data_IF_860533496482
#
_entry.id   IF_860533496482
#
_cell.length_a   1.000
_cell.length_b   1.000
_cell.length_c   1.000
_cell.angle_alpha   90.00
_cell.angle_beta   90.00
_cell.angle_gamma   90.00
#
_symmetry.space_group_name_H-M   'P 1'
#
loop_
_entity.id
_entity.type
_entity.pdbx_description
1 polymer ?
#
# COMPACT_ATOMS: atom_id res chain seq x y z
N UNK A 1 16.94 -5.83 -12.01
CA UNK A 1 17.28 -6.47 -11.02
C UNK A 1 16.01 -5.78 -9.99
N UNK A 2 15.36 -6.55 -9.18
CA UNK A 2 14.50 -6.17 -7.84
C UNK A 2 15.48 -6.65 -6.58
N UNK A 3 15.90 -5.45 -5.51
CA UNK A 3 16.06 -5.88 -4.15
C UNK A 3 14.55 -5.87 -3.34
N UNK A 4 14.63 -7.33 -2.35
CA UNK A 4 13.75 -7.68 -1.57
C UNK A 4 13.81 -7.20 0.00
N UNK A 5 12.98 -6.34 0.21
CA UNK A 5 13.11 -6.21 2.08
C UNK A 5 12.21 -6.58 2.67
N UNK A 6 12.27 -7.20 3.88
CA UNK A 6 11.19 -7.23 5.01
C UNK A 6 11.61 -6.28 5.97
N UNK A 7 10.26 -5.41 6.50
CA UNK A 7 10.31 -4.52 7.98
C UNK A 7 9.17 -5.26 8.82
N UNK A 8 9.54 -4.81 9.81
CA UNK A 8 8.87 -5.51 11.41
C UNK A 8 9.21 -4.13 12.07
N UNK A 9 8.10 -3.55 12.14
CA UNK A 9 7.36 -2.41 13.43
C UNK A 9 7.56 -3.29 14.99
N UNK A 10 8.05 -2.35 15.12
CA UNK A 10 8.65 -2.03 17.07
C UNK A 10 7.34 -2.29 17.52
N UNK A 11 6.01 -1.46 17.07
CA UNK A 11 5.13 -1.64 17.16
C UNK A 11 4.06 -1.15 16.60
N UNK A 12 2.88 0.02 16.50
CA UNK A 12 2.14 -0.07 16.04
C UNK A 12 2.34 1.06 14.64
N UNK A 13 2.17 0.93 13.67
CA UNK A 13 2.53 1.94 12.31
C UNK A 13 1.09 2.85 12.79
N UNK A 14 1.84 4.34 11.99
CA UNK A 14 0.32 5.24 11.79
C UNK A 14 0.67 6.10 10.22
N UNK A 15 -0.44 5.83 9.79
CA UNK A 15 -0.78 6.45 8.27
C UNK A 15 -1.83 7.14 7.94
N UNK A 16 -1.72 8.86 7.89
CA UNK A 16 -2.51 9.39 7.74
C UNK A 16 -2.86 9.62 6.71
N UNK A 17 -4.51 9.60 6.42
CA UNK A 17 -5.28 9.88 5.71
C UNK A 17 -5.86 11.29 5.29
N UNK A 18 -6.43 12.29 4.08
CA UNK A 18 -6.57 13.36 3.83
C UNK A 18 -6.92 14.16 4.62
N UNK A 19 -7.41 13.82 6.11
CA UNK A 19 -8.37 14.54 6.59
C UNK A 19 -7.60 15.59 7.61
N UNK A 20 -8.08 17.03 8.15
CA UNK A 20 -7.18 17.98 8.77
C UNK A 20 -6.88 17.21 10.12
N UNK A 21 -5.80 17.70 10.77
CA UNK A 21 -5.33 16.65 12.11
C UNK A 21 -4.67 17.94 12.51
N UNK A 22 -5.66 19.14 13.01
CA UNK A 22 -5.16 20.57 13.71
C UNK A 22 -5.30 20.17 15.11
N UNK A 23 -4.55 20.71 16.17
CA UNK A 23 -5.01 20.38 17.38
C UNK A 23 -6.46 21.43 18.25
N UNK A 24 -7.46 20.57 18.46
CA UNK A 24 -8.18 21.15 18.99
C UNK A 24 -9.66 20.99 17.64
N UNK A 25 -9.63 19.90 16.50
CA UNK A 25 -10.52 19.73 16.11
C UNK A 25 -10.81 18.07 15.95
N UNK A 26 -12.07 18.05 15.64
CA UNK A 26 -12.76 16.85 15.84
C UNK A 26 -11.98 15.29 14.96
N UNK A 27 -11.56 14.27 15.92
CA UNK A 27 -10.54 13.73 16.07
C UNK A 27 -10.85 12.36 15.53
N UNK A 28 -11.15 11.50 14.39
CA UNK A 28 -10.76 10.45 14.36
C UNK A 28 -10.45 10.80 12.55
N UNK A 29 -9.18 10.18 12.85
CA UNK A 29 -8.62 10.03 11.48
C UNK A 29 -8.53 8.89 10.77
N UNK A 30 -8.80 8.51 9.73
CA UNK A 30 -9.10 7.43 9.09
C UNK A 30 -7.20 6.89 8.39
N UNK A 31 -7.32 5.61 8.65
CA UNK A 31 -6.12 5.05 8.60
C UNK A 31 -5.89 4.47 7.01
N UNK A 32 -4.82 4.62 6.33
CA UNK A 32 -4.72 4.58 5.15
C UNK A 32 -3.52 2.89 5.25
N UNK A 33 -3.60 1.57 4.90
CA UNK A 33 -2.94 0.85 5.35
C UNK A 33 -3.68 -0.53 4.07
N UNK A 34 -2.91 -0.92 3.60
CA UNK A 34 -0.65 -0.84 4.06
C UNK A 34 -0.20 0.22 3.28
N UNK A 35 0.54 -0.07 3.84
CA UNK A 35 1.29 1.61 3.52
C UNK A 35 1.76 2.28 1.77
N UNK A 36 1.30 3.29 1.51
CA UNK A 36 1.05 3.57 0.38
C UNK A 36 2.83 3.63 -0.56
N UNK A 37 2.90 2.46 -1.99
CA UNK A 37 4.73 2.60 -2.02
C UNK A 37 5.20 3.83 -1.86
N UNK A 38 4.54 4.72 -2.66
CA UNK A 38 5.64 6.72 -2.57
C UNK A 38 5.88 6.51 -0.89
N UNK A 39 5.00 6.17 0.20
CA UNK A 39 5.75 6.76 1.59
C UNK A 39 6.26 6.01 1.87
N UNK A 40 7.06 4.33 1.49
CA UNK A 40 8.04 3.66 1.17
C UNK A 40 9.13 3.85 1.41
N UNK A 41 8.77 4.65 -0.39
CA UNK A 41 9.85 4.80 -1.37
C UNK A 41 10.66 6.48 -0.97
N UNK A 42 10.01 7.21 -0.18
CA UNK A 42 10.35 8.19 0.63
C UNK A 42 10.92 8.00 2.09
N UNK A 43 10.50 6.89 3.04
CA UNK A 43 11.23 6.34 3.75
C UNK A 43 12.56 5.84 3.93
N UNK A 44 12.79 4.85 2.49
CA UNK A 44 13.78 4.29 1.94
C UNK A 44 14.90 5.35 1.18
N UNK A 45 14.80 6.86 0.84
CA UNK A 45 15.59 7.60 0.83
C UNK A 45 15.87 8.17 1.81
N UNK A 46 15.34 8.66 2.72
CA UNK A 46 15.35 9.19 4.22
C UNK A 46 16.35 8.35 4.40
N UNK A 47 16.58 6.94 5.02
CA UNK A 47 17.10 5.81 5.33
C UNK A 47 18.71 6.10 4.90
N UNK A 48 18.74 5.99 3.14
CA UNK A 48 19.83 6.18 2.33
C UNK A 48 20.34 7.46 3.19
N UNK A 49 19.87 8.41 3.06
CA UNK A 49 20.57 9.90 3.44
C UNK A 49 21.14 9.72 4.78
N UNK A 50 20.67 9.35 5.65
CA UNK A 50 20.82 9.46 7.03
C UNK A 50 22.08 8.31 7.15
N UNK A 51 22.21 6.84 6.50
CA UNK A 51 22.91 5.92 6.63
C UNK A 51 24.63 6.77 6.04
N UNK A 52 24.49 7.12 5.34
CA UNK A 52 25.71 7.80 4.06
C UNK A 52 26.15 9.22 5.00
N UNK A 53 25.27 9.48 6.31
CA UNK A 53 25.77 10.66 6.86
C UNK A 53 25.44 11.83 6.14
N UNK A 54 24.75 12.36 5.30
CA UNK A 54 24.06 13.21 4.56
C UNK A 54 23.34 14.45 5.27
N UNK A 55 23.37 15.59 5.84
CA UNK A 55 22.28 16.17 6.18
C UNK A 55 20.94 16.79 5.28
N UNK A 56 20.33 16.88 5.94
CA UNK A 56 18.76 16.91 5.44
C UNK A 56 18.96 18.26 4.63
N UNK A 57 19.60 19.25 4.95
CA UNK A 57 19.73 20.64 4.53
C UNK A 57 20.65 20.65 3.14
N UNK A 58 21.82 19.74 3.27
CA UNK A 58 22.46 19.67 1.76
C UNK A 58 21.64 18.82 1.21
N UNK A 59 21.17 17.43 0.94
CA UNK A 59 20.03 17.02 0.73
C UNK A 59 18.82 17.94 -0.42
N UNK A 60 18.29 18.63 0.44
CA UNK A 60 17.54 20.34 -0.13
C UNK A 60 17.73 20.90 -0.86
N UNK A 61 18.81 21.57 -0.77
CA UNK A 61 19.56 22.39 -1.68
C UNK A 61 20.46 21.65 -3.17
N UNK A 62 20.43 19.90 -2.95
CA UNK A 62 21.60 19.40 -4.06
C UNK A 62 22.90 19.44 -3.83
N UNK A 63 23.18 19.43 -2.72
CA UNK A 63 24.80 19.30 -2.18
C UNK A 63 24.54 17.87 -1.90
N UNK A 64 24.22 16.97 -2.43
CA UNK A 64 24.11 15.30 -2.03
C UNK A 64 25.32 14.73 -3.66
N UNK A 65 26.70 13.83 -2.57
CA UNK A 65 27.14 13.82 -3.76
C UNK A 65 26.06 12.69 -5.08
N UNK A 66 26.98 12.76 -6.00
CA UNK A 66 25.83 12.48 -7.62
C UNK A 66 25.78 10.80 -7.41
N UNK A 67 26.45 9.68 -6.94
CA UNK A 67 26.25 8.63 -6.35
C UNK A 67 25.64 8.00 -5.89
N UNK A 68 24.90 8.71 -5.09
CA UNK A 68 23.87 8.56 -3.88
C UNK A 68 22.62 9.50 -4.41
N UNK A 69 22.39 10.18 -5.22
CA UNK A 69 21.91 10.84 -5.78
C UNK A 69 21.50 10.37 -7.10
N UNK A 70 21.86 9.72 -7.82
CA UNK A 70 21.53 9.08 -9.21
C UNK A 70 20.60 7.57 -8.20
N UNK A 71 20.95 7.49 -7.24
CA UNK A 71 20.10 5.92 -6.53
C UNK A 71 18.88 6.39 -6.16
N UNK A 72 19.37 7.35 -5.03
CA UNK A 72 17.60 8.43 -4.70
C UNK A 72 16.63 9.39 -5.13
N UNK A 73 17.30 9.66 -6.54
CA UNK A 73 17.01 11.10 -7.04
C UNK A 73 17.27 12.55 -5.98
N UNK A 74 16.83 13.66 -6.58
CA UNK A 74 16.69 15.10 -5.77
C UNK A 74 16.01 15.08 -4.91
N UNK A 75 16.54 15.98 -4.05
CA UNK A 75 15.18 15.68 -3.04
C UNK A 75 13.86 16.75 -3.90
N UNK A 76 12.46 16.93 -3.68
CA UNK A 76 11.60 17.30 -3.98
C UNK A 76 11.09 16.65 -5.38
N UNK A 77 11.59 15.53 -6.31
CA UNK A 77 11.57 15.03 -7.35
C UNK A 77 10.85 13.97 -7.14
N UNK A 78 10.44 13.02 -8.00
CA UNK A 78 10.54 11.56 -8.09
C UNK A 78 11.56 10.22 -7.74
N UNK A 79 11.35 9.46 -7.18
CA UNK A 79 12.74 8.35 -6.62
C UNK A 79 12.86 7.74 -7.88
N UNK A 80 13.99 7.67 -8.69
CA UNK A 80 14.27 6.84 -10.01
C UNK A 80 14.19 5.45 -9.93
N UNK A 81 13.45 4.84 -8.58
CA UNK A 81 12.86 3.82 -8.37
C UNK A 81 11.34 3.59 -8.26
N UNK A 82 10.89 2.25 -8.38
CA UNK A 82 9.82 2.04 -7.75
C UNK A 82 9.50 0.74 -6.71
N UNK A 83 8.46 1.28 -6.21
CA UNK A 83 8.35 -0.05 -4.79
C UNK A 83 7.19 -1.03 -4.82
N UNK A 84 7.70 -2.20 -5.46
CA UNK A 84 6.29 -3.39 -5.46
C UNK A 84 6.14 -4.10 -4.05
N UNK A 85 4.61 -3.65 -4.29
CA UNK A 85 3.77 -4.02 -2.75
C UNK A 85 3.50 -2.10 -2.28
N UNK A 86 3.37 -2.61 -0.72
CA UNK A 86 3.76 -3.49 0.27
C UNK A 86 2.72 -4.70 0.28
N UNK A 87 3.37 -6.02 0.65
CA UNK A 87 2.86 -7.20 0.43
C UNK A 87 2.62 -7.70 2.22
N UNK A 88 2.13 -8.67 2.37
CA UNK A 88 2.24 -9.43 3.88
C UNK A 88 2.96 -10.45 3.43
N UNK A 89 3.91 -10.85 4.72
CA UNK A 89 5.05 -12.06 5.16
C UNK A 89 4.46 -12.85 5.68
N UNK A 90 3.79 -13.70 6.52
CA UNK A 90 3.77 -14.49 7.12
C UNK A 90 4.34 -16.21 7.41
N UNK A 91 5.12 -16.32 8.08
CA UNK A 91 6.23 -17.73 8.13
C UNK A 91 7.02 -17.13 6.78
N UNK A 92 7.12 -18.46 5.76
CA UNK A 92 7.06 -18.77 4.41
C UNK A 92 5.98 -17.89 3.47
N UNK A 93 5.15 -17.84 3.85
CA UNK A 93 3.92 -17.42 2.80
C UNK A 93 3.95 -15.78 2.48
N UNK A 94 4.21 -14.77 1.46
CA UNK A 94 4.02 -14.13 0.27
C UNK A 94 2.29 -13.61 0.83
N UNK A 95 1.57 -12.30 1.22
CA UNK A 95 0.36 -12.72 0.66
C UNK A 95 0.20 -11.22 -0.04
N UNK A 96 -0.33 -11.30 -1.02
CA UNK A 96 -0.70 -10.74 -2.40
C UNK A 96 -2.44 -9.97 -2.44
N UNK A 97 -2.31 -8.59 -2.91
CA UNK A 97 -3.86 -8.37 -3.07
C UNK A 97 -4.65 -9.41 -3.45
N UNK A 98 -5.79 -9.34 -3.61
CA UNK A 98 -6.69 -9.83 -4.65
C UNK A 98 -6.69 -9.24 -5.68
N UNK A 99 -7.03 -9.71 -6.71
CA UNK A 99 -7.60 -8.82 -7.94
C UNK A 99 -8.78 -9.04 -7.79
N UNK A 100 -9.43 -7.48 -8.36
CA UNK A 100 -10.91 -6.96 -8.41
C UNK A 100 -11.59 -7.65 -9.46
N UNK A 101 -10.86 -8.58 -10.02
CA UNK A 101 -11.63 -9.01 -10.93
C UNK A 101 -12.25 -10.46 -9.99
N UNK A 102 -11.96 -11.05 -9.24
CA UNK A 102 -12.19 -11.98 -8.34
C UNK A 102 -13.24 -12.02 -7.45
N UNK A 103 -13.99 -12.65 -7.94
CA UNK A 103 -15.65 -12.64 -6.89
C UNK A 103 -15.28 -14.32 -6.22
N UNK A 104 -16.57 -14.04 -5.03
CA UNK A 104 -17.09 -15.24 -4.74
C UNK A 104 -18.50 -15.64 -4.53
N UNK A 105 -19.07 -16.54 -3.83
CA UNK A 105 -20.21 -16.35 -3.61
C UNK A 105 -20.49 -16.17 -2.13
N UNK A 106 -20.97 -15.23 -1.53
CA UNK A 106 -21.05 -14.45 -0.07
C UNK A 106 -21.57 -16.04 1.00
N UNK A 107 -20.75 -16.00 1.41
CA UNK A 107 -21.27 -17.01 2.43
C UNK A 107 -22.29 -16.50 3.43
N UNK A 108 -23.47 -17.03 3.85
CA UNK A 108 -24.19 -16.51 4.84
C UNK A 108 -24.03 -16.74 6.25
N UNK A 109 -23.22 -17.58 6.63
CA UNK A 109 -22.39 -17.98 8.13
C UNK A 109 -20.84 -17.21 7.90
N UNK A 110 -20.59 -16.28 9.42
CA UNK A 110 -18.94 -16.27 9.03
C UNK A 110 -18.66 -17.47 9.86
N UNK A 111 -18.08 -18.21 8.94
CA UNK A 111 -17.00 -19.57 9.82
C UNK A 111 -16.08 -18.38 9.66
N UNK A 112 -15.53 -19.27 11.03
CA UNK A 112 -14.09 -18.90 11.81
C UNK A 112 -13.30 -18.55 11.04
N UNK A 113 -12.75 -19.79 10.85
CA UNK A 113 -12.20 -19.99 9.52
C UNK A 113 -11.93 -19.17 7.76
N UNK A 114 -11.06 -18.47 7.97
CA UNK A 114 -10.73 -18.10 6.86
C UNK A 114 -9.84 -19.27 6.12
N UNK A 115 -9.94 -19.44 5.23
CA UNK A 115 -9.59 -20.86 4.66
C UNK A 115 -9.78 -21.17 3.34
N UNK A 116 -10.73 -21.04 2.64
CA UNK A 116 -11.38 -21.53 1.10
C UNK A 116 -12.63 -20.90 0.34
N UNK A 117 -12.06 -20.11 -0.63
CA UNK A 117 -13.20 -19.49 -1.35
C UNK A 117 -12.91 -20.11 -2.80
N UNK A 118 -14.34 -20.55 -3.33
CA UNK A 118 -14.53 -20.84 -4.86
C UNK A 118 -14.11 -19.23 -5.99
N UNK A 119 -13.26 -19.10 -6.10
CA UNK A 119 -12.94 -17.64 -7.36
C UNK A 119 -13.55 -18.06 -8.44
N UNK A 120 -14.54 -17.25 -8.70
CA UNK A 120 -15.13 -16.46 -9.90
C UNK A 120 -14.69 -15.34 -10.30
N UNK A 121 -13.85 -15.69 -11.39
CA UNK A 121 -13.11 -14.68 -12.87
C UNK A 121 -14.23 -14.34 -13.11
N UNK A 122 -14.13 -12.76 -13.66
CA UNK A 122 -14.59 -11.91 -14.50
C UNK A 122 -14.32 -12.12 -15.98
N UNK A 123 -15.02 -12.43 -16.39
CA UNK A 123 -14.57 -12.37 -18.46
C UNK A 123 -15.15 -11.53 -19.03
N UNK A 124 -14.54 -10.85 -20.22
CA UNK A 124 -14.98 -10.18 -21.57
C UNK A 124 -16.64 -10.73 -21.71
N UNK A 125 -17.59 -9.87 -21.84
CA UNK A 125 -18.59 -10.03 -22.40
C UNK A 125 -18.38 -10.11 -23.88
N UNK A 126 -18.72 -10.94 -24.34
CA UNK A 126 -18.90 -11.06 -25.68
C UNK A 126 -20.04 -10.39 -26.57
N UNK A 127 -19.64 -9.70 -27.19
CA UNK A 127 -20.44 -8.86 -28.41
C UNK A 127 -22.07 -9.54 -28.41
N UNK A 128 -22.95 -8.82 -27.49
CA UNK A 128 -24.61 -9.53 -27.74
C UNK A 128 -25.21 -7.73 -28.43
N UNK A 129 -25.98 -8.26 -28.97
CA UNK A 129 -27.03 -7.29 -29.46
C UNK A 129 -27.47 -6.50 -28.82
N UNK A 130 -27.72 -7.47 -27.33
CA UNK A 130 -28.34 -6.90 -26.39
C UNK A 130 -27.74 -6.13 -25.16
N UNK A 131 -26.54 -5.39 -25.44
CA UNK A 131 -25.79 -5.28 -24.30
C UNK A 131 -24.85 -3.99 -25.17
N UNK A 132 -25.46 -2.67 -24.69
CA UNK A 132 -24.48 -1.94 -25.54
C UNK A 132 -23.82 -0.78 -24.68
N UNK A 133 -22.30 -0.40 -24.37
CA UNK A 133 -21.69 -0.31 -23.78
C UNK A 133 -20.91 0.95 -24.43
N UNK A 134 -20.42 1.73 -23.46
CA UNK A 134 -19.61 3.05 -24.45
C UNK A 134 -18.22 2.38 -24.22
N UNK A 135 -18.03 0.91 -23.09
CA UNK A 135 -16.71 0.36 -23.34
C UNK A 135 -16.75 -0.77 -24.18
N UNK A 136 -17.51 -1.06 -25.05
CA UNK A 136 -17.49 -2.04 -26.27
C UNK A 136 -16.84 -3.46 -25.13
N UNK A 137 -16.20 -3.99 -26.23
CA UNK A 137 -15.51 -5.19 -25.79
C UNK A 137 -14.87 -5.75 -24.38
N UNK A 138 -14.46 -4.49 -23.77
CA UNK A 138 -14.05 -4.93 -22.78
C UNK A 138 -14.46 -4.06 -21.49
N UNK A 139 -16.45 -4.90 -21.69
CA UNK A 139 -17.29 -5.18 -20.47
C UNK A 139 -16.63 -6.44 -19.63
N UNK A 140 -16.60 -6.18 -18.54
CA UNK A 140 -16.05 -7.20 -17.92
C UNK A 140 -17.21 -8.00 -17.08
N UNK A 141 -17.76 -9.29 -17.14
CA UNK A 141 -18.79 -10.16 -16.16
C UNK A 141 -18.29 -11.36 -15.62
N UNK A 142 -19.30 -11.24 -13.95
CA UNK A 142 -18.54 -12.19 -13.38
C UNK A 142 -20.24 -12.83 -13.45
N UNK A 143 -20.55 -14.06 -13.26
CA UNK A 143 -21.57 -15.06 -13.32
C UNK A 143 -22.12 -15.50 -11.72
N UNK A 144 -22.78 -15.46 -11.25
CA UNK A 144 -23.18 -16.33 -9.58
C UNK A 144 -24.58 -15.99 -9.67
N UNK A 145 -24.51 -16.65 -8.01
CA UNK A 145 -26.08 -15.76 -7.44
C UNK A 145 -25.65 -14.89 -6.44
N UNK A 146 -25.42 -15.02 -5.62
CA UNK A 146 -24.93 -13.69 -4.87
C UNK A 146 -23.48 -13.19 -4.77
N UNK A 147 -22.83 -12.90 -5.63
CA UNK A 147 -21.36 -12.32 -6.07
C UNK A 147 -20.86 -11.37 -4.75
N UNK A 148 -19.77 -11.51 -3.92
CA UNK A 148 -19.17 -10.69 -3.61
C UNK A 148 -17.40 -10.21 -4.19
N UNK A 149 -17.37 -9.17 -4.43
CA UNK A 149 -15.72 -8.70 -4.78
C UNK A 149 -14.76 -9.12 -3.99
N UNK A 150 -13.72 -10.18 -3.77
CA UNK A 150 -12.75 -10.40 -3.09
C UNK A 150 -11.24 -9.10 -3.51
N UNK A 151 -11.44 -8.20 -4.07
CA UNK A 151 -10.71 -6.90 -3.89
C UNK A 151 -11.05 -6.47 -2.35
N UNK A 152 -9.54 -6.00 -1.66
CA UNK A 152 -9.22 -5.90 -0.47
C UNK A 152 -8.95 -6.65 0.51
N UNK A 153 -8.96 -8.46 -0.23
CA UNK A 153 -8.80 -9.52 0.23
C UNK A 153 -7.29 -9.73 -0.27
N UNK A 154 -6.90 -11.03 0.21
CA UNK A 154 -5.41 -11.39 0.40
C UNK A 154 -5.34 -13.05 -0.24
N UNK A 155 -4.87 -13.26 -1.40
CA UNK A 155 -4.13 -14.64 -1.90
C UNK A 155 -2.63 -14.56 -1.57
N UNK A 156 -2.35 -15.79 -1.26
CA UNK A 156 -0.81 -15.92 -1.64
C UNK A 156 -0.33 -16.27 -2.73
N UNK A 157 1.26 -15.88 -2.51
CA UNK A 157 1.62 -15.74 -4.18
C UNK A 157 1.66 -16.50 -4.70
N UNK A 158 1.37 -18.33 -4.56
CA UNK A 158 1.71 -19.50 -5.48
C UNK A 158 0.28 -19.63 -5.59
N UNK A 159 -1.01 -19.38 -5.05
CA UNK A 159 -2.25 -19.42 -5.17
C UNK A 159 -2.49 -18.22 -6.35
N UNK A 160 -1.98 -17.34 -6.38
CA UNK A 160 -2.39 -15.69 -7.38
C UNK A 160 -2.62 -16.18 -8.84
N UNK A 161 -1.50 -17.34 -8.95
CA UNK A 161 -1.36 -17.76 -10.76
C UNK A 161 -1.36 -18.81 -11.01
N UNK A 162 -1.92 -19.55 -9.75
CA UNK A 162 -2.67 -21.30 -10.00
C UNK A 162 -3.61 -20.91 -10.84
N UNK A 163 -3.71 -21.79 -11.35
CA UNK A 163 -5.43 -22.29 -12.69
C UNK A 163 -6.14 -22.96 -10.99
N UNK A 164 -5.94 -23.33 -10.15
CA UNK A 164 -7.32 -23.44 -8.88
C UNK A 164 -7.95 -22.68 -9.16
N UNK A 165 -9.41 -23.60 -8.89
CA UNK A 165 -10.67 -22.78 -8.68
C UNK A 165 -11.01 -22.22 -7.31
N UNK A 166 -10.22 -23.09 -6.30
CA UNK A 166 -10.25 -22.88 -4.93
C UNK A 166 -9.09 -22.20 -4.48
N UNK A 167 -9.30 -21.30 -3.74
CA UNK A 167 -7.66 -20.69 -3.25
C UNK A 167 -7.75 -20.42 -1.61
N UNK A 168 -6.86 -20.30 -0.93
CA UNK A 168 -7.08 -19.55 0.72
C UNK A 168 -7.28 -17.95 0.67
N UNK A 169 -8.07 -17.73 0.81
CA UNK A 169 -7.94 -16.18 1.21
C UNK A 169 -8.26 -15.19 2.45
N UNK A 170 -7.43 -14.69 2.58
CA UNK A 170 -7.20 -14.12 3.76
C UNK A 170 -7.62 -12.75 3.94
N UNK A 171 -8.70 -12.15 5.11
CA UNK A 171 -8.88 -10.85 4.91
C UNK A 171 -8.06 -9.34 5.87
N UNK A 172 -8.12 -8.87 5.21
CA UNK A 172 -7.15 -7.71 5.97
C UNK A 172 -6.86 -7.94 7.66
N UNK A 173 -8.21 -7.83 8.20
CA UNK A 173 -8.10 -8.11 9.86
C UNK A 173 -7.33 -9.58 10.46
N UNK A 174 -6.67 -10.17 9.70
CA UNK A 174 -6.36 -11.50 9.57
C UNK A 174 -4.49 -10.90 9.52
N UNK A 175 -4.32 -10.09 9.13
CA UNK A 175 -2.81 -9.29 8.75
C UNK A 175 -3.01 -8.49 9.34
N UNK A 176 -3.23 -7.23 9.85
CA UNK A 176 -3.28 -6.16 11.21
C UNK A 176 -4.59 -5.89 11.06
N UNK A 177 -4.60 -5.20 12.69
CA UNK A 177 -6.01 -4.71 12.98
C UNK A 177 -5.88 -3.39 13.60
N UNK A 178 -7.02 -2.70 13.63
CA UNK A 178 -6.89 -0.95 13.69
C UNK A 178 -6.84 -1.06 15.34
N UNK A 179 -5.71 0.12 15.45
CA UNK A 179 -5.90 -0.01 17.01
C UNK A 179 -6.10 1.89 17.19
N UNK A 180 -6.81 2.64 17.95
CA UNK A 180 -7.15 3.90 18.61
C UNK A 180 -5.97 4.52 19.51
N UNK A 181 -5.00 4.79 19.40
CA UNK A 181 -4.42 5.54 19.93
C UNK A 181 -5.05 7.04 20.71
N UNK A 182 -5.42 7.42 21.80
CA UNK A 182 -5.94 8.64 22.06
C UNK A 182 -4.66 9.17 23.04
N UNK A 183 -4.08 10.18 22.67
CA UNK A 183 -3.30 11.72 23.28
C UNK A 183 -4.01 12.48 24.03
N UNK A 184 -2.77 13.13 25.27
CA UNK A 184 -3.59 14.72 25.43
C UNK A 184 -2.16 15.56 26.02
N UNK A 185 -2.41 16.57 25.26
CA UNK A 185 -0.81 17.62 25.65
C UNK A 185 -0.98 18.07 27.00
N UNK A 186 -0.08 17.93 27.75
CA UNK A 186 0.36 18.58 29.35
C UNK A 186 0.27 19.73 29.63
N UNK A 187 0.01 20.61 30.30
CA UNK A 187 0.42 21.49 30.13
C UNK A 187 1.80 21.75 31.41
N UNK A 188 2.94 21.78 31.21
CA UNK A 188 4.07 21.50 31.84
C UNK A 188 4.85 22.53 32.36
N UNK A 189 4.54 23.60 32.00
CA UNK A 189 5.04 25.08 31.75
C UNK A 189 4.69 25.84 33.64
N UNK A 190 2.99 25.81 33.71
CA UNK A 190 2.36 26.31 34.67
C UNK A 190 2.44 25.17 35.76
N UNK A 191 2.97 24.78 36.74
CA UNK A 191 2.57 24.19 38.09
C UNK A 191 2.10 22.68 38.61
N UNK A 192 0.77 22.71 37.08
CA UNK A 192 -0.47 21.64 37.18
C UNK A 192 0.06 20.64 36.02
N UNK A 193 -0.34 19.36 36.15
CA UNK A 193 -0.24 18.24 35.39
C UNK A 193 -1.48 18.15 34.44
N UNK A 194 -2.19 19.18 34.15
CA UNK A 194 -3.65 19.08 33.62
C UNK A 194 -3.66 19.25 32.26
N UNK A 195 -4.49 18.64 31.61
CA UNK A 195 -4.33 18.67 30.05
C UNK A 195 -5.12 20.17 29.49
N UNK A 196 -3.94 20.54 28.88
CA UNK A 196 -4.59 21.99 27.77
C UNK A 196 -6.12 21.20 27.37
N UNK A 197 -6.56 22.26 27.53
CA UNK A 197 -7.99 22.54 27.04
C UNK A 197 -8.03 22.35 25.59
N UNK A 198 -8.42 21.70 24.58
CA UNK A 198 -8.55 21.32 23.50
C UNK A 198 -7.30 20.45 22.96
N UNK A 199 -6.18 19.91 23.47
CA UNK A 199 -5.48 18.91 22.92
C UNK A 199 -5.79 17.45 23.69
N UNK A 200 -7.06 17.03 23.07
CA UNK A 200 -7.60 15.21 22.77
C UNK A 200 -7.08 14.83 21.89
N UNK A 201 -6.08 14.31 21.03
CA UNK A 201 -6.22 13.87 19.96
C UNK A 201 -6.38 12.27 19.70
N UNK A 202 -6.93 11.90 19.33
CA UNK A 202 -7.37 10.16 18.51
C UNK A 202 -6.70 10.01 17.34
N UNK A 203 -5.82 8.97 17.14
CA UNK A 203 -5.16 8.32 15.74
C UNK A 203 -5.85 6.89 15.93
N UNK A 204 -5.84 6.22 14.87
CA UNK A 204 -6.15 5.18 14.48
C UNK A 204 -5.01 4.61 13.32
N UNK A 205 -4.08 3.87 14.41
CA UNK A 205 -3.15 3.20 13.75
C UNK A 205 -2.81 1.42 13.60
N UNK A 206 -2.14 0.99 12.18
CA UNK A 206 -2.10 -0.19 11.96
C UNK A 206 -1.13 -1.16 12.76
N UNK A 207 -1.68 -2.16 13.36
CA UNK A 207 -0.79 -3.17 14.12
C UNK A 207 -1.01 -3.96 13.40
N UNK A 208 0.40 -5.17 13.26
CA UNK A 208 0.48 -6.07 12.28
C UNK A 208 -0.22 -7.59 13.20
N UNK A 209 -1.02 -8.12 13.24
CA UNK A 209 -0.91 -9.40 13.85
C UNK A 209 0.39 -10.52 13.83
N UNK A 210 0.67 -10.97 15.06
CA UNK A 210 1.70 -11.96 15.40
C UNK A 210 2.36 -12.71 14.69
N UNK A 211 3.66 -12.35 14.13
CA UNK A 211 4.03 -13.32 12.88
C UNK A 211 4.09 -12.81 11.53
N UNK A 212 3.45 -11.60 11.49
CA UNK A 212 3.08 -10.77 10.31
C UNK A 212 3.96 -9.35 10.09
N UNK A 213 4.75 -9.93 9.01
CA UNK A 213 5.76 -8.40 8.37
C UNK A 213 5.14 -7.79 7.29
N UNK A 214 5.59 -6.61 6.97
CA UNK A 214 5.68 -5.82 5.59
C UNK A 214 6.78 -6.44 4.87
N UNK A 215 6.49 -6.83 3.04
CA UNK A 215 7.03 -6.85 2.30
C UNK A 215 7.52 -6.41 1.09
N UNK A 216 8.61 -5.55 0.51
CA UNK A 216 7.92 -4.92 -0.52
C UNK A 216 9.33 -4.95 -1.31
N UNK A 217 9.91 -4.61 -2.45
CA UNK A 217 10.46 -5.00 -3.84
C UNK A 217 10.70 -3.32 -4.43
N UNK A 218 12.27 -3.62 -4.58
CA UNK A 218 12.53 -2.03 -4.76
C UNK A 218 13.69 -2.24 -6.18
N UNK A 219 13.12 -1.80 -7.37
CA UNK A 219 13.35 -2.21 -8.79
C UNK A 219 14.86 -1.33 -9.26
N UNK A 220 15.51 -0.84 -7.70
CA UNK A 220 16.93 -0.51 -7.96
C UNK A 220 17.99 -1.29 -6.40
N UNK A 221 19.04 -1.15 -6.48
CA UNK A 221 19.94 -1.14 -5.46
C UNK A 221 20.09 -0.09 -4.95
N UNK A 222 19.88 0.34 -3.44
CA UNK A 222 20.11 1.87 -2.54
C UNK A 222 21.32 1.73 -1.93
N UNK A 223 21.68 3.03 -1.71
CA UNK A 223 23.10 2.55 -0.80
C UNK A 223 22.79 2.79 0.23
N UNK A 224 22.22 1.47 0.89
CA UNK A 224 22.06 1.39 2.25
C UNK A 224 22.90 0.22 3.03
N UNK A 225 22.75 -0.33 3.72
CA UNK A 225 22.81 -1.27 4.46
C UNK A 225 21.86 -2.63 4.34
N UNK A 226 22.36 -3.46 3.94
CA UNK A 226 21.32 -5.08 4.06
C UNK A 226 20.41 -5.12 5.15
N UNK A 227 20.50 -4.56 6.78
CA UNK A 227 19.47 -4.37 8.08
C UNK A 227 19.93 -2.90 8.50
N UNK A 228 18.90 -2.41 9.51
CA UNK A 228 19.00 -1.69 10.29
C UNK A 228 17.40 -0.91 10.25
N UNK A 229 17.34 0.10 11.62
CA UNK A 229 16.29 0.45 11.09
C UNK A 229 16.06 1.37 10.15
N UNK A 230 14.20 1.05 9.65
CA UNK A 230 13.70 2.04 8.61
C UNK A 230 12.73 2.85 9.49
N UNK A 231 12.38 4.30 9.54
CA UNK A 231 11.37 4.83 10.06
C UNK A 231 10.45 5.01 8.82
N UNK A 232 8.79 4.76 8.84
CA UNK A 232 7.67 4.62 8.19
C UNK A 232 6.52 5.15 8.71
N UNK A 233 6.18 5.40 8.29
CA UNK A 233 4.56 6.64 8.68
C UNK A 233 4.41 7.73 9.60
N UNK A 234 3.58 8.51 9.77
CA UNK A 234 3.96 9.54 10.98
C UNK A 234 4.35 8.80 12.17
N UNK A 235 4.59 9.94 12.97
CA UNK A 235 4.54 9.73 14.70
C UNK A 235 6.32 9.53 14.83
N UNK A 236 6.82 9.18 14.19
CA UNK A 236 8.51 8.72 13.93
C UNK A 236 8.30 7.14 14.29
N UNK A 237 7.43 6.44 14.08
CA UNK A 237 7.11 4.82 14.35
C UNK A 237 7.94 4.51 13.02
N UNK A 238 8.70 3.48 13.99
CA UNK A 238 9.98 2.66 13.43
C UNK A 238 9.96 1.27 13.54
N UNK A 239 10.82 0.33 12.94
CA UNK A 239 11.46 -0.98 12.98
C UNK A 239 12.42 -1.55 12.29
N UNK A 240 12.69 -2.73 12.57
CA UNK A 240 13.81 -3.17 11.94
C UNK A 240 13.45 -3.43 10.32
N UNK A 241 14.39 -3.13 8.98
CA UNK A 241 14.71 -3.58 7.79
C UNK A 241 15.81 -4.54 7.66
N UNK A 242 15.32 -5.68 6.72
CA UNK A 242 16.17 -6.66 6.09
C UNK A 242 16.18 -6.74 4.82
N UNK A 243 17.21 -6.73 4.25
CA UNK A 243 17.65 -7.80 2.36
C UNK A 243 16.97 -9.38 2.53
N UNK A 244 15.98 -9.44 2.26
CA UNK A 244 15.69 -10.67 2.13
C UNK A 244 15.98 -11.69 0.28
N UNK A 245 16.56 -12.66 0.46
CA UNK A 245 16.38 -13.63 -0.55
C UNK A 245 15.01 -13.05 -1.96
N UNK A 246 15.30 -13.09 -2.52
CA UNK A 246 14.50 -13.06 -3.98
C UNK A 246 13.08 -13.51 -4.33
N UNK A 247 11.80 -12.78 -3.83
CA UNK A 247 10.48 -13.55 -4.29
C UNK A 247 10.17 -13.30 -5.39
N UNK A 248 9.90 -14.55 -5.73
CA UNK A 248 9.86 -15.00 -7.51
C UNK A 248 8.37 -14.39 -7.67
N UNK A 249 8.65 -13.44 -8.63
CA UNK A 249 7.08 -12.55 -9.00
C UNK A 249 6.45 -13.61 -10.20
N UNK A 250 5.91 -14.19 -10.30
CA UNK A 250 5.07 -15.09 -11.11
C UNK A 250 4.91 -14.22 -12.48
N UNK A 251 5.54 -14.48 -13.41
CA UNK A 251 4.79 -13.10 -14.48
C UNK A 251 3.47 -14.14 -15.29
N UNK A 252 2.48 -13.24 -15.09
CA UNK A 252 1.05 -13.53 -15.26
C UNK A 252 1.18 -13.45 -17.18
N UNK A 253 0.39 -14.32 -18.13
CA UNK A 253 0.03 -14.09 -19.20
C UNK A 253 -1.20 -13.54 -19.70
N UNK A 254 -2.46 -13.29 -18.99
CA UNK A 254 -3.48 -12.72 -19.67
C UNK A 254 -3.30 -11.15 -20.66
N UNK A 255 -2.25 -10.94 -20.27
CA UNK A 255 -2.60 -8.91 -20.56
C UNK A 255 -3.32 -8.18 -20.16
N UNK A 256 -3.75 -8.43 -18.87
CA UNK A 256 -4.44 -7.76 -17.92
C UNK A 256 -3.14 -7.73 -16.47
N UNK A 257 -3.26 -6.14 -16.31
CA UNK A 257 -2.46 -6.01 -14.94
C UNK A 257 -3.01 -5.62 -13.58
N UNK A 258 -2.84 -5.99 -12.32
CA UNK A 258 -3.18 -5.86 -11.60
C UNK A 258 -1.96 -4.49 -10.66
N UNK A 259 -2.58 -3.57 -9.84
CA UNK A 259 -1.39 -2.47 -9.06
C UNK A 259 -1.25 -3.28 -7.75
N UNK A 260 0.05 -3.81 -7.42
CA UNK A 260 0.17 -4.00 -6.23
C UNK A 260 0.15 -3.08 -4.79
N UNK A 261 0.07 -1.64 -5.01
CA UNK A 261 -0.09 -0.81 -4.13
C UNK A 261 -1.27 0.00 -4.69
N UNK A 262 -1.98 1.49 -4.29
CA UNK A 262 -2.25 2.17 -4.02
C UNK A 262 -1.87 3.15 -5.66
N UNK A 263 -2.70 3.11 -6.38
CA UNK A 263 -2.23 3.74 -7.94
C UNK A 263 -2.64 4.86 -8.33
N UNK A 264 -2.11 6.33 -8.65
CA UNK A 264 -2.40 7.32 -8.81
C UNK A 264 -3.44 7.64 -10.10
N UNK A 265 -4.32 8.30 -10.19
CA UNK A 265 -5.59 8.61 -10.98
C UNK A 265 -4.81 9.26 -11.93
N UNK A 266 -4.92 8.75 -13.12
CA UNK A 266 -4.56 10.10 -14.43
C UNK A 266 -5.40 9.14 -15.53
N UNK A 267 -4.82 10.09 -16.58
CA UNK A 267 -5.36 10.16 -17.79
C UNK A 267 -5.64 8.36 -18.41
N UNK A 268 -4.39 7.85 -18.85
CA UNK A 268 -3.72 6.78 -19.04
C UNK A 268 -4.92 5.63 -17.92
N UNK A 269 -4.34 5.69 -16.66
CA UNK A 269 -4.63 4.62 -15.50
C UNK A 269 -6.31 4.83 -16.07
N UNK A 270 -7.13 6.05 -15.95
CA UNK A 270 -8.83 5.65 -16.01
C UNK A 270 -9.11 5.24 -17.46
N UNK A 271 -8.52 5.47 -18.75
CA UNK A 271 -8.67 4.86 -19.75
C UNK A 271 -8.68 3.08 -19.71
N UNK A 272 -7.65 3.01 -19.13
CA UNK A 272 -7.35 1.41 -19.30
C UNK A 272 -7.51 0.73 -18.06
N UNK A 273 -8.18 1.21 -17.10
CA UNK A 273 -9.43 0.54 -15.70
C UNK A 273 -10.15 -0.25 -16.23
N UNK A 274 -9.96 -1.62 -15.41
CA UNK A 274 -11.41 -3.04 -16.01
C UNK A 274 -11.87 -2.75 -15.17
N UNK A 275 -11.54 -3.08 -13.54
CA UNK A 275 -12.23 -3.23 -12.45
C UNK A 275 -11.03 -2.57 -11.09
N UNK A 276 -11.91 -1.79 -10.01
CA UNK A 276 -11.09 -1.45 -9.64
C UNK A 276 -12.20 -1.23 -8.19
N UNK A 277 -11.78 -1.01 -6.88
CA UNK A 277 -12.85 -0.65 -5.53
C UNK A 277 -13.38 0.89 -5.23
N UNK A 278 -13.37 1.35 -4.43
CA UNK A 278 -13.68 2.33 -4.58
C UNK A 278 -12.15 3.29 -4.54
N UNK A 279 -12.59 4.20 -4.84
CA UNK A 279 -11.52 5.16 -5.34
C UNK A 279 -11.47 5.99 -3.90
N UNK A 280 -9.90 6.21 -3.46
CA UNK A 280 -9.61 6.53 -2.05
C UNK A 280 -8.70 8.04 -2.50
N UNK A 281 -9.52 9.00 -2.06
CA UNK A 281 -8.66 10.37 -2.01
C UNK A 281 -7.78 10.80 -0.46
N UNK A 282 -6.69 10.97 -1.11
CA UNK A 282 -5.50 12.02 0.18
C UNK A 282 -4.82 12.08 -0.40
N UNK A 283 -3.90 13.27 0.14
CA UNK A 283 -2.60 13.91 0.09
C UNK A 283 -1.81 13.45 0.61
N UNK A 284 -1.07 13.86 0.36
CA UNK A 284 0.39 13.51 0.93
C UNK A 284 1.25 14.51 1.93
N UNK A 285 2.42 14.47 2.78
CA UNK A 285 3.62 15.32 2.69
C UNK A 285 4.39 15.68 2.28
N UNK A 286 4.61 16.88 1.66
CA UNK A 286 6.13 16.94 0.74
C UNK A 286 7.37 17.23 2.24
N UNK A 287 7.88 16.49 2.38
CA UNK A 287 9.19 17.28 3.62
C UNK A 287 10.18 18.21 2.86
N UNK A 288 10.10 18.51 1.54
CA UNK A 288 10.95 19.37 0.75
C UNK A 288 10.62 20.88 0.84
N UNK A 289 9.64 21.00 0.87
CA UNK A 289 8.74 22.02 0.25
C UNK A 289 8.02 22.25 1.98
N UNK A 290 7.60 21.30 2.89
CA UNK A 290 7.20 21.65 4.45
C UNK A 290 5.44 22.23 4.70
N UNK A 291 4.74 21.44 3.28
CA UNK A 291 3.47 21.51 3.00
C UNK A 291 2.67 20.34 2.15
N UNK A 292 1.48 20.66 2.27
CA UNK A 292 0.57 19.01 1.41
C UNK A 292 0.73 19.00 0.28
N UNK A 293 1.06 17.82 -0.22
CA UNK A 293 0.91 17.31 -1.80
C UNK A 293 -1.02 17.55 -2.17
N UNK A 294 -1.01 18.30 -3.43
CA UNK A 294 -2.23 18.17 -3.50
C UNK A 294 -2.90 16.80 -3.54
N UNK A 295 -4.21 17.19 -2.76
CA UNK A 295 -5.30 15.83 -3.29
C UNK A 295 -5.55 15.54 -4.43
N UNK A 296 -5.27 13.87 -4.90
CA UNK A 296 -5.57 12.72 -5.70
C UNK A 296 -6.15 11.76 -5.40
N UNK A 297 -7.05 11.45 -6.41
CA UNK A 297 -7.62 10.06 -6.43
C UNK A 297 -6.91 9.24 -6.73
N UNK A 298 -6.99 7.66 -5.65
CA UNK A 298 -6.02 6.50 -6.25
C UNK A 298 -7.24 5.47 -6.39
N UNK A 299 -6.50 4.85 -7.38
CA UNK A 299 -6.61 3.19 -7.21
C UNK A 299 -6.83 2.37 -5.96
N UNK A 300 -7.07 1.86 -5.69
CA UNK A 300 -6.44 0.77 -4.48
C UNK A 300 -6.26 -0.85 -4.97
N UNK A 301 -5.13 -0.95 -4.06
CA UNK A 301 -4.52 -2.20 -4.73
C UNK A 301 -5.44 -3.47 -4.69
N UNK A 302 -4.97 -4.47 -5.84
CA UNK A 302 -5.63 -5.30 -6.51
C UNK A 302 -6.50 -4.73 -7.67
N UNK A 303 -6.96 -3.00 -8.20
CA UNK A 303 -7.50 -2.95 -9.45
C UNK A 303 -6.57 -3.02 -10.31
N UNK A 304 -7.42 -3.75 -11.25
CA UNK A 304 -7.13 -4.14 -12.85
C UNK A 304 -7.28 -3.40 -14.34
N UNK A 305 -6.28 -3.63 -14.90
CA UNK A 305 -5.88 -2.65 -16.09
C UNK A 305 -5.72 -3.56 -17.33
N UNK A 306 -6.04 -3.28 -18.56
CA UNK A 306 -5.86 -4.04 -19.52
C UNK A 306 -4.28 -3.26 -20.30
N UNK A 307 -3.80 -2.67 -19.38
CA UNK A 307 -2.28 -2.09 -19.91
C UNK A 307 -1.45 -1.99 -18.67
N UNK A 308 0.06 -2.00 -18.68
CA UNK A 308 0.56 -1.98 -17.64
C UNK A 308 1.19 -0.48 -17.48
N UNK A 309 0.38 0.08 -16.43
CA UNK A 309 0.20 1.64 -16.07
C UNK A 309 1.56 2.18 -15.63
N UNK A 310 2.11 1.69 -14.60
CA UNK A 310 3.63 1.75 -14.28
C UNK A 310 4.38 0.73 -13.28
N UNK A 311 5.55 0.56 -13.07
CA UNK A 311 5.97 -0.89 -12.09
C UNK A 311 5.48 -1.40 -11.04
N UNK A 312 4.63 -0.87 -10.72
CA UNK A 312 3.78 -1.38 -9.57
C UNK A 312 3.00 -2.54 -10.10
N UNK A 313 2.30 -2.36 -11.33
CA UNK A 313 1.47 -3.37 -12.29
C UNK A 313 2.35 -4.68 -12.20
N UNK A 314 1.61 -5.58 -11.92
CA UNK A 314 2.24 -6.72 -11.97
C UNK A 314 0.75 -7.59 -12.92
N UNK A 315 1.40 -8.15 -14.46
CA UNK A 315 0.39 -9.18 -15.17
C UNK A 315 0.29 -10.23 -14.42
N UNK A 316 -1.43 -10.17 -14.56
CA UNK A 316 -2.33 -11.54 -14.55
C UNK A 316 -1.86 -12.91 -14.71
#
# INVERSE_FOLDING_TARGET
MIDWYSFTPQDTLYFRGAEPANMGESHTSSMTFPPPAHTIAGALRTAAIIQNGIAFEDYKIGKCPQEITKCIGKAGEASPFSILGPFFREEDTVWFPCPFLWFSEKKEKEDSKAGLRKIIISSPVQTSTLIKTSNGPNLFWAKGKNLETLGGYWVSADELFASTKEKNIRRSRDLFVSETHTGIALDVKDKRRTARKGHLYSFVHARLCKGVRLVFGVTARLPMKDSGVLKLGAEQRFGEYRRIDNISLPQGTSGLFMTTSILAGNKVANQHCVATGRIQYFGGWDLHIGFHKPMRGYFPAGSVFNKKIDEQCIEL
#
